data_IF_271404446316
#
_entry.id   IF_271404446316
#
_cell.length_a   1.000
_cell.length_b   1.000
_cell.length_c   1.000
_cell.angle_alpha   90.00
_cell.angle_beta   90.00
_cell.angle_gamma   90.00
#
_symmetry.space_group_name_H-M   'P 1'
#
loop_
_entity.id
_entity.type
_entity.pdbx_description
1 polymer ?
#
# COMPACT_ATOMS: atom_id res chain seq x y z
N UNK A 1 5.35 -26.35 -2.17
CA UNK A 1 6.88 -26.11 -2.31
C UNK A 1 6.77 -26.53 -3.76
N UNK A 2 6.52 -25.95 -5.30
CA UNK A 2 7.24 -26.09 -6.20
C UNK A 2 7.18 -25.03 -6.99
N UNK A 3 8.71 -24.24 -6.76
CA UNK A 3 9.84 -23.07 -7.36
C UNK A 3 9.46 -23.89 -8.88
N UNK A 4 8.81 -22.94 -9.81
CA UNK A 4 8.74 -22.91 -10.78
C UNK A 4 10.72 -23.55 -11.48
N UNK A 5 10.75 -24.49 -12.34
CA UNK A 5 11.62 -25.16 -12.77
C UNK A 5 12.21 -24.12 -13.60
N UNK A 6 11.67 -23.43 -14.21
CA UNK A 6 12.46 -22.55 -15.14
C UNK A 6 11.56 -21.15 -14.91
N UNK A 7 11.78 -20.01 -14.03
CA UNK A 7 11.62 -18.80 -13.65
C UNK A 7 11.35 -17.54 -14.46
N UNK A 8 12.74 -17.91 -15.11
CA UNK A 8 13.06 -17.06 -16.27
C UNK A 8 11.80 -16.94 -17.73
N UNK A 9 12.00 -17.93 -18.12
CA UNK A 9 11.51 -18.63 -19.17
C UNK A 9 9.43 -18.74 -18.63
N UNK A 10 9.25 -19.02 -17.59
CA UNK A 10 7.41 -18.74 -16.85
C UNK A 10 7.13 -17.23 -17.46
N UNK A 11 7.90 -16.22 -17.05
CA UNK A 11 7.54 -14.93 -16.80
C UNK A 11 7.93 -14.08 -18.48
N UNK A 12 8.19 -15.07 -19.43
CA UNK A 12 9.22 -14.20 -20.84
C UNK A 12 8.28 -13.21 -20.92
N UNK A 13 6.97 -13.23 -21.05
CA UNK A 13 6.07 -12.33 -21.39
C UNK A 13 6.22 -10.69 -21.25
N UNK A 14 6.65 -10.53 -19.66
CA UNK A 14 6.85 -9.41 -18.49
C UNK A 14 8.44 -8.94 -18.19
N UNK A 15 9.11 -9.48 -19.60
CA UNK A 15 10.45 -9.15 -19.39
C UNK A 15 10.57 -7.98 -20.38
N UNK A 16 11.50 -7.10 -19.83
CA UNK A 16 12.15 -6.01 -21.01
C UNK A 16 12.70 -6.23 -21.35
N UNK A 17 13.08 -6.11 -22.82
CA UNK A 17 14.19 -6.25 -23.33
C UNK A 17 14.32 -4.93 -24.00
N UNK A 18 15.70 -4.63 -24.90
CA UNK A 18 16.19 -3.61 -25.40
C UNK A 18 15.26 -3.64 -26.51
N UNK A 19 14.61 -2.06 -27.12
CA UNK A 19 13.68 -1.94 -28.26
C UNK A 19 14.98 -2.43 -29.69
N UNK A 20 14.35 -2.62 -31.04
CA UNK A 20 15.01 -2.82 -32.12
C UNK A 20 15.75 -1.78 -32.00
N UNK A 21 16.65 -1.88 -33.20
CA UNK A 21 17.34 -1.15 -34.11
C UNK A 21 16.03 0.10 -34.76
N UNK A 22 15.70 1.26 -34.66
CA UNK A 22 14.96 1.99 -35.58
C UNK A 22 13.70 1.56 -34.98
N UNK A 23 12.97 1.53 -33.96
CA UNK A 23 11.80 1.16 -33.24
C UNK A 23 10.54 2.75 -33.73
N UNK A 24 9.89 1.78 -34.20
CA UNK A 24 8.20 2.67 -34.96
C UNK A 24 7.47 3.17 -33.62
N UNK A 25 7.47 2.82 -32.47
CA UNK A 25 6.11 2.99 -31.50
C UNK A 25 6.38 3.60 -30.63
N UNK A 26 7.59 4.43 -30.53
CA UNK A 26 8.54 5.75 -29.45
C UNK A 26 9.18 6.38 -30.61
N UNK A 27 8.64 7.67 -29.99
CA UNK A 27 9.48 9.05 -30.42
C UNK A 27 11.24 8.89 -30.21
N UNK A 28 11.44 8.91 -31.15
CA UNK A 28 13.15 8.93 -31.59
C UNK A 28 12.81 10.42 -31.83
N UNK A 29 14.15 11.22 -31.60
CA UNK A 29 14.51 12.46 -32.46
C UNK A 29 15.21 12.45 -33.43
N UNK A 30 14.27 12.63 -34.54
CA UNK A 30 14.82 12.05 -35.92
C UNK A 30 16.65 12.83 -36.53
N UNK A 31 16.81 13.91 -35.79
CA UNK A 31 17.57 14.30 -35.91
C UNK A 31 19.33 14.18 -35.15
N UNK A 32 18.88 12.56 -34.40
CA UNK A 32 19.76 11.77 -33.44
C UNK A 32 21.09 10.61 -34.64
N UNK A 33 22.09 11.20 -34.05
CA UNK A 33 23.41 10.20 -34.29
C UNK A 33 23.33 9.35 -33.86
N UNK A 34 23.71 8.30 -34.51
CA UNK A 34 23.73 6.35 -34.03
C UNK A 34 24.38 6.51 -32.95
N UNK A 35 25.43 7.49 -32.71
CA UNK A 35 26.73 7.53 -31.65
C UNK A 35 26.43 8.12 -30.93
N UNK A 36 25.14 9.17 -30.75
CA UNK A 36 24.93 9.84 -29.25
C UNK A 36 25.11 9.53 -27.95
N UNK A 37 26.16 9.99 -27.31
CA UNK A 37 26.17 9.83 -26.05
C UNK A 37 25.63 10.27 -25.08
N UNK A 38 24.83 11.07 -25.21
CA UNK A 38 23.91 12.45 -24.58
C UNK A 38 23.13 11.57 -23.35
N UNK A 39 23.39 11.54 -22.70
CA UNK A 39 22.23 11.16 -21.29
C UNK A 39 21.14 11.78 -21.39
N UNK A 40 20.20 11.09 -22.12
CA UNK A 40 18.56 11.82 -22.68
C UNK A 40 17.80 11.26 -23.69
N UNK A 41 17.92 9.61 -23.25
CA UNK A 41 17.08 8.93 -24.25
C UNK A 41 16.69 8.23 -23.33
N UNK A 42 15.07 8.27 -23.51
CA UNK A 42 14.41 7.65 -22.35
C UNK A 42 14.07 6.12 -22.60
N UNK A 43 14.98 5.46 -23.10
CA UNK A 43 14.76 3.84 -23.21
C UNK A 43 14.62 3.08 -22.17
N UNK A 44 13.75 2.33 -21.90
CA UNK A 44 13.37 1.87 -20.31
C UNK A 44 15.03 1.65 -19.99
N UNK A 45 14.56 2.19 -18.62
CA UNK A 45 15.93 2.50 -18.09
C UNK A 45 16.15 1.29 -17.20
N UNK A 46 15.38 0.01 -17.18
CA UNK A 46 15.21 -1.29 -16.64
C UNK A 46 15.28 -1.93 -17.73
N UNK A 47 15.78 -2.48 -18.46
CA UNK A 47 16.19 -3.95 -18.82
C UNK A 47 16.22 -5.24 -18.33
N UNK A 48 15.72 -6.01 -18.45
CA UNK A 48 15.81 -7.27 -17.50
C UNK A 48 17.35 -8.40 -18.42
N UNK A 49 17.79 -8.84 -16.68
CA UNK A 49 19.05 -9.38 -17.48
C UNK A 49 17.91 -10.83 -18.06
N UNK A 50 19.83 -11.18 -18.25
CA UNK A 50 19.10 -12.51 -19.46
C UNK A 50 19.10 -13.88 -18.18
N UNK A 51 18.92 -13.95 -17.30
CA UNK A 51 18.63 -14.70 -15.53
C UNK A 51 17.54 -13.97 -14.38
N UNK A 52 17.17 -13.17 -15.52
CA UNK A 52 16.25 -12.28 -14.41
C UNK A 52 15.14 -13.30 -14.22
N UNK A 53 14.78 -13.55 -12.52
CA UNK A 53 13.79 -14.32 -11.98
C UNK A 53 12.74 -13.49 -11.30
N UNK A 54 13.03 -11.87 -11.66
CA UNK A 54 12.21 -11.43 -10.82
C UNK A 54 10.61 -11.05 -11.22
N UNK A 55 10.30 -11.77 -12.24
CA UNK A 55 9.02 -12.31 -12.88
C UNK A 55 8.21 -13.27 -12.75
N UNK A 56 9.59 -14.15 -12.45
CA UNK A 56 9.07 -16.04 -11.33
C UNK A 56 7.39 -15.81 -10.94
N UNK A 57 7.31 -14.30 -10.23
CA UNK A 57 5.77 -14.70 -9.22
C UNK A 57 4.89 -14.30 -10.45
N UNK A 58 4.98 -14.21 -11.93
CA UNK A 58 3.67 -14.19 -12.83
C UNK A 58 3.58 -15.45 -13.86
N UNK A 59 4.36 -16.39 -13.04
CA UNK A 59 4.22 -17.83 -13.71
C UNK A 59 2.95 -18.47 -13.85
N UNK A 60 2.01 -18.95 -14.61
CA UNK A 60 0.77 -19.27 -14.51
C UNK A 60 0.74 -20.88 -14.02
N UNK A 61 2.38 -21.70 -13.61
CA UNK A 61 2.35 -22.69 -13.28
C UNK A 61 2.51 -22.38 -11.91
N UNK A 62 2.78 -21.56 -11.31
CA UNK A 62 2.69 -21.36 -9.68
C UNK A 62 1.86 -21.46 -9.21
N UNK A 63 1.74 -22.72 -8.10
CA UNK A 63 0.77 -22.79 -7.21
C UNK A 63 1.81 -22.09 -5.84
N UNK A 64 1.02 -20.69 -5.44
CA UNK A 64 1.44 -20.43 -4.50
C UNK A 64 1.13 -21.20 -2.94
N UNK A 65 2.04 -21.62 -2.49
CA UNK A 65 1.63 -22.10 -0.72
C UNK A 65 0.73 -21.47 -0.02
N UNK A 66 -0.52 -20.75 -0.70
CA UNK A 66 -1.54 -20.03 -0.15
C UNK A 66 -0.75 -18.51 0.65
N UNK A 67 -1.31 -18.47 1.52
CA UNK A 67 -1.19 -16.83 2.35
C UNK A 67 -0.61 -17.91 3.83
N UNK A 68 0.73 -17.69 3.15
CA UNK A 68 1.73 -17.66 4.91
C UNK A 68 1.84 -16.25 5.74
N UNK A 69 1.78 -16.60 7.23
CA UNK A 69 1.95 -15.59 7.85
C UNK A 69 3.58 -15.72 8.01
N UNK A 70 3.59 -14.30 8.15
CA UNK A 70 5.14 -13.26 8.08
C UNK A 70 4.70 -12.91 9.80
N UNK A 71 6.14 -12.93 10.30
CA UNK A 71 6.97 -12.20 11.42
C UNK A 71 7.55 -10.59 10.63
N UNK A 72 6.63 -9.94 11.36
CA UNK A 72 7.35 -8.50 11.07
C UNK A 72 8.80 -8.06 10.78
N UNK A 73 9.21 -8.25 10.16
CA UNK A 73 10.77 -7.26 10.40
C UNK A 73 10.63 -5.95 11.11
N UNK A 74 11.33 -6.33 12.14
CA UNK A 74 12.01 -5.32 13.83
C UNK A 74 10.53 -5.64 14.52
N UNK A 75 9.85 -4.84 15.13
CA UNK A 75 8.81 -4.65 16.33
C UNK A 75 7.81 -6.10 16.51
N UNK A 76 8.18 -7.28 17.29
CA UNK A 76 7.25 -8.19 17.22
C UNK A 76 5.40 -8.02 17.45
N UNK A 77 5.65 -6.72 18.27
CA UNK A 77 4.06 -6.33 18.53
C UNK A 77 4.09 -4.80 17.92
N UNK A 78 2.98 -4.45 17.21
CA UNK A 78 2.35 -2.74 16.88
C UNK A 78 0.92 -2.90 17.40
N UNK A 79 0.95 -1.89 18.63
CA UNK A 79 -0.06 -0.88 19.05
C UNK A 79 -0.70 0.20 18.06
N UNK A 80 -1.86 -0.53 17.70
CA UNK A 80 -2.59 0.50 16.82
C UNK A 80 -3.72 1.83 17.57
N UNK A 81 -3.46 2.82 17.84
CA UNK A 81 -3.94 3.88 18.51
C UNK A 81 -5.55 3.76 18.02
N UNK A 82 -6.43 3.30 18.52
CA UNK A 82 -8.39 2.86 18.09
C UNK A 82 -8.50 4.00 18.78
N UNK A 83 -9.19 5.12 17.87
CA UNK A 83 -10.45 5.68 18.50
C UNK A 83 -11.52 5.26 19.27
N UNK A 84 -12.04 5.76 20.57
CA UNK A 84 -12.94 4.76 21.43
C UNK A 84 -13.89 4.60 20.50
N UNK A 85 -14.80 5.41 19.25
CA UNK A 85 -15.92 5.30 18.67
C UNK A 85 -15.69 3.74 18.00
N UNK A 86 -14.49 3.40 17.52
CA UNK A 86 -14.01 2.26 16.96
C UNK A 86 -14.69 0.92 17.76
N UNK A 87 -14.40 0.91 19.06
CA UNK A 87 -14.55 0.16 20.28
C UNK A 87 -15.61 -0.60 19.86
N UNK A 88 -16.68 0.29 19.98
CA UNK A 88 -18.35 -0.71 20.06
C UNK A 88 -17.98 -1.39 18.66
N UNK A 89 -18.07 -0.97 17.50
CA UNK A 89 -17.87 -2.04 16.31
C UNK A 89 -16.86 -2.54 16.07
N UNK A 90 -15.85 -2.72 17.00
CA UNK A 90 -15.19 -4.13 16.94
C UNK A 90 -15.56 -5.19 17.78
N UNK A 91 -16.18 -4.60 18.96
CA UNK A 91 -17.39 -5.62 19.72
C UNK A 91 -18.04 -5.96 19.25
N UNK A 92 -19.07 -5.55 18.27
CA UNK A 92 -20.03 -5.87 17.33
C UNK A 92 -19.64 -7.05 16.41
N UNK A 93 -18.52 -6.62 15.52
CA UNK A 93 -17.44 -7.33 15.05
C UNK A 93 -17.31 -9.07 15.34
N UNK A 94 -16.42 -8.83 16.78
CA UNK A 94 -16.18 -9.98 17.34
C UNK A 94 -17.45 -11.21 17.46
N UNK A 95 -18.39 -10.74 17.93
CA UNK A 95 -19.96 -10.95 18.34
C UNK A 95 -20.26 -11.75 17.17
N UNK A 96 -20.10 -11.45 15.62
CA UNK A 96 -20.54 -11.54 14.70
C UNK A 96 -19.85 -12.96 14.43
N UNK A 97 -18.19 -12.88 14.49
CA UNK A 97 -17.13 -14.10 14.25
C UNK A 97 -17.44 -14.81 15.32
N UNK A 98 -17.85 -14.91 16.43
CA UNK A 98 -18.12 -15.77 17.60
C UNK A 98 -19.37 -16.79 17.07
N UNK A 99 -20.28 -15.91 16.49
CA UNK A 99 -21.23 -17.06 15.57
C UNK A 99 -20.69 -17.31 14.53
N UNK A 100 -20.16 -16.89 13.25
CA UNK A 100 -19.63 -17.67 12.44
C UNK A 100 -18.81 -18.70 12.79
N UNK A 101 -18.23 -18.88 13.46
CA UNK A 101 -17.39 -19.66 14.18
C UNK A 101 -18.12 -20.44 14.62
N UNK A 102 -19.48 -20.96 15.64
CA UNK A 102 -20.03 -21.70 16.27
C UNK A 102 -20.57 -22.14 15.04
N UNK A 103 -21.23 -21.63 14.06
CA UNK A 103 -21.99 -22.20 12.30
C UNK A 103 -20.66 -22.99 12.12
N UNK A 104 -19.37 -22.64 11.39
CA UNK A 104 -18.16 -23.42 10.95
C UNK A 104 -18.00 -24.33 11.76
N UNK A 105 -18.11 -24.28 12.70
CA UNK A 105 -17.94 -25.91 13.48
C UNK A 105 -16.39 -26.36 13.81
N UNK A 106 -16.14 -27.37 13.37
CA UNK A 106 -15.28 -28.30 13.30
C UNK A 106 -14.26 -27.25 11.76
N UNK A 107 -14.71 -27.05 11.20
CA UNK A 107 -14.31 -26.50 9.46
C UNK A 107 -13.62 -25.20 10.01
N UNK A 108 -13.74 -24.62 11.32
CA UNK A 108 -13.11 -23.28 11.76
C UNK A 108 -11.37 -23.56 12.28
N UNK A 109 -10.82 -22.83 11.61
CA UNK A 109 -9.23 -22.46 11.66
C UNK A 109 -8.88 -21.40 12.27
N UNK A 110 -8.70 -21.73 13.90
CA UNK A 110 -8.12 -20.28 14.75
C UNK A 110 -7.08 -19.96 14.52
N UNK A 111 -6.84 -18.63 14.27
CA UNK A 111 -5.63 -17.86 13.92
C UNK A 111 -5.71 -17.09 14.87
N UNK A 112 -6.22 -16.43 15.49
CA UNK A 112 -6.68 -15.15 16.48
C UNK A 112 -6.60 -14.11 15.36
N UNK A 113 -7.63 -14.71 14.14
CA UNK A 113 -7.64 -12.93 13.39
C UNK A 113 -8.14 -11.81 13.41
N UNK A 114 -8.33 -10.86 13.69
CA UNK A 114 -9.56 -9.89 14.04
C UNK A 114 -10.01 -9.54 12.90
N UNK A 115 -10.43 -10.39 11.33
CA UNK A 115 -10.74 -10.36 10.31
C UNK A 115 -10.48 -11.29 9.57
N UNK A 116 -10.43 -12.50 10.18
CA UNK A 116 -10.65 -13.84 9.67
C UNK A 116 -12.01 -14.21 8.35
N UNK A 117 -11.71 -14.89 7.21
CA UNK A 117 -12.82 -15.45 6.42
C UNK A 117 -13.63 -15.81 7.53
N UNK A 118 -15.42 -16.39 6.92
CA UNK A 118 -16.20 -17.15 7.89
C UNK A 118 -15.92 -18.75 8.15
N UNK A 119 -14.26 -19.12 7.94
CA UNK A 119 -13.97 -20.43 8.40
C UNK A 119 -12.41 -19.89 9.27
N UNK A 120 -12.34 -18.98 9.71
CA UNK A 120 -10.97 -18.75 10.43
C UNK A 120 -10.13 -18.42 9.60
N UNK A 121 -9.82 -18.73 8.54
CA UNK A 121 -8.76 -18.16 7.59
C UNK A 121 -8.20 -17.35 7.15
N UNK A 122 -7.06 -16.73 6.82
CA UNK A 122 -6.87 -15.60 6.53
C UNK A 122 -7.61 -15.03 4.82
N UNK A 123 -7.78 -13.74 5.14
CA UNK A 123 -8.42 -13.10 3.92
C UNK A 123 -7.26 -13.04 2.59
N UNK A 124 -7.64 -13.12 1.35
CA UNK A 124 -7.15 -13.07 0.42
C UNK A 124 -6.58 -11.39 0.50
N UNK A 125 -6.13 -10.86 -0.62
CA UNK A 125 -5.92 -9.52 -0.74
C UNK A 125 -6.74 -8.96 -2.32
N UNK A 126 -7.04 -9.91 -2.54
CA UNK A 126 -7.79 -9.91 -4.19
C UNK A 126 -9.18 -9.81 -3.45
N UNK A 127 -9.69 -10.87 -2.98
CA UNK A 127 -11.07 -10.55 -1.82
C UNK A 127 -11.34 -9.44 -1.07
N UNK A 128 -10.43 -8.87 -0.22
CA UNK A 128 -10.44 -7.45 1.06
C UNK A 128 -10.62 -6.45 -0.58
N UNK A 129 -9.88 -6.26 -1.63
CA UNK A 129 -10.29 -5.63 -2.47
C UNK A 129 -11.15 -5.17 -3.03
N UNK A 130 -12.06 -6.90 -3.75
CA UNK A 130 -13.51 -6.52 -3.88
C UNK A 130 -14.49 -6.77 -2.92
N UNK A 131 -14.44 -6.63 -1.81
CA UNK A 131 -14.98 -6.08 -0.34
C UNK A 131 -15.25 -4.58 -0.22
N UNK A 132 -13.67 -3.91 -0.58
CA UNK A 132 -13.51 -2.97 -0.57
C UNK A 132 -14.45 -1.94 -1.73
N UNK A 133 -14.21 -2.18 -3.09
CA UNK A 133 -14.64 -1.79 -4.31
C UNK A 133 -16.54 -1.54 -4.05
N UNK A 134 -16.79 -2.56 -3.20
CA UNK A 134 -18.57 -3.37 -2.97
C UNK A 134 -18.81 -1.81 -2.13
N UNK A 135 -18.02 -1.56 -0.85
CA UNK A 135 -18.25 -1.43 0.07
C UNK A 135 -18.05 0.21 -0.57
N UNK A 136 -17.46 0.75 -1.23
CA UNK A 136 -17.23 1.94 -2.06
C UNK A 136 -19.06 2.40 -3.10
N UNK A 137 -19.36 1.61 -3.71
CA UNK A 137 -20.32 1.65 -4.65
C UNK A 137 -21.31 1.74 -3.67
N UNK A 138 -21.35 0.94 -2.67
CA UNK A 138 -22.86 1.09 -1.39
C UNK A 138 -22.96 2.45 -1.03
N UNK A 139 -21.66 3.03 -0.77
CA UNK A 139 -21.44 4.36 0.00
C UNK A 139 -21.96 5.54 -0.52
N UNK A 140 -22.20 4.82 -2.76
CA UNK A 140 -22.05 6.06 -3.13
C UNK A 140 -21.28 7.19 -3.28
N UNK A 141 -19.93 6.45 -2.74
CA UNK A 141 -19.16 7.21 -2.95
C UNK A 141 -17.76 7.26 -4.54
N UNK A 142 -17.04 8.23 -4.72
CA UNK A 142 -16.07 7.66 -5.79
C UNK A 142 -15.59 6.46 -5.84
N UNK A 143 -14.59 5.98 -6.54
CA UNK A 143 -13.97 5.03 -7.01
C UNK A 143 -12.62 5.37 -6.26
N UNK A 144 -12.26 4.59 -5.31
CA UNK A 144 -10.79 4.84 -4.61
C UNK A 144 -10.20 3.47 -4.53
N UNK A 145 -8.69 3.26 -4.15
CA UNK A 145 -7.70 2.66 -3.65
C UNK A 145 -8.09 2.22 -2.44
N UNK A 146 -8.02 0.88 -2.02
CA UNK A 146 -7.98 0.81 -0.45
C UNK A 146 -6.40 1.58 0.33
N UNK A 147 -5.37 1.88 -0.33
CA UNK A 147 -4.20 2.62 -0.17
C UNK A 147 -4.75 4.16 -0.16
N UNK A 148 -5.41 4.78 -0.64
CA UNK A 148 -6.18 5.79 -0.48
C UNK A 148 -7.45 6.50 0.72
N UNK A 149 -7.88 5.50 1.02
CA UNK A 149 -8.44 5.25 2.85
C UNK A 149 -7.19 5.99 3.61
N UNK A 150 -5.78 5.47 3.58
CA UNK A 150 -4.81 5.87 4.42
C UNK A 150 -4.21 7.21 3.95
N UNK A 151 -4.42 7.26 3.15
CA UNK A 151 -4.10 8.51 2.16
C UNK A 151 -4.74 9.92 3.32
N UNK A 152 -5.93 9.47 3.03
CA UNK A 152 -7.15 10.42 3.60
C UNK A 152 -7.21 10.52 4.85
N UNK A 153 -6.92 9.64 5.59
CA UNK A 153 -6.25 9.59 7.42
C UNK A 153 -5.48 10.61 7.58
N UNK A 154 -4.13 10.47 7.18
CA UNK A 154 -3.23 11.22 6.91
C UNK A 154 -3.25 12.45 6.52
N UNK A 155 -4.20 12.89 5.32
CA UNK A 155 -4.70 14.07 5.28
C UNK A 155 -5.40 14.58 6.11
N UNK A 156 -6.04 14.11 6.56
CA UNK A 156 -7.57 14.57 7.98
C UNK A 156 -6.62 14.68 9.62
N UNK A 157 -5.60 13.88 9.22
CA UNK A 157 -4.59 14.46 10.52
C UNK A 157 -3.65 15.38 11.11
N UNK A 158 -3.17 15.76 9.47
CA UNK A 158 -2.44 16.86 8.77
C UNK A 158 -3.57 18.28 9.15
N UNK A 159 -4.29 18.19 8.22
CA UNK A 159 -5.39 19.19 8.54
C UNK A 159 -6.02 19.70 9.98
N UNK A 160 -5.59 18.79 11.32
CA UNK A 160 -6.40 19.28 12.53
C UNK A 160 -5.10 19.42 13.36
N UNK A 161 -4.05 19.67 12.50
CA UNK A 161 -2.75 20.67 13.34
C UNK A 161 -1.78 18.83 14.12
N UNK A 162 -2.12 18.06 13.64
CA UNK A 162 -1.50 17.28 14.40
C UNK A 162 -0.24 17.24 13.90
N UNK A 163 0.74 17.16 14.60
CA UNK A 163 1.91 16.77 14.23
C UNK A 163 2.72 15.68 13.62
N UNK A 164 3.60 16.28 12.93
CA UNK A 164 4.19 15.07 11.39
C UNK A 164 4.57 14.07 12.17
N UNK A 165 5.59 14.06 13.32
CA UNK A 165 5.60 12.89 13.95
C UNK A 165 4.78 11.62 14.49
N UNK A 166 3.78 12.70 15.39
CA UNK A 166 2.65 11.95 15.75
C UNK A 166 1.91 10.93 14.40
N UNK A 167 1.15 11.93 13.77
CA UNK A 167 0.70 11.30 12.37
C UNK A 167 1.91 10.20 11.59
N UNK A 168 2.82 9.83 11.84
CA UNK A 168 3.81 9.25 10.86
C UNK A 168 4.18 7.84 12.01
N UNK A 169 3.82 8.22 13.27
CA UNK A 169 3.72 6.85 14.32
C UNK A 169 2.32 6.57 14.41
N UNK A 170 1.46 6.95 13.98
CA UNK A 170 0.06 6.52 13.78
C UNK A 170 -0.29 5.58 12.49
N UNK A 171 0.02 6.39 11.49
CA UNK A 171 0.34 5.55 10.44
C UNK A 171 1.21 4.22 10.16
N UNK A 172 2.20 4.27 11.36
CA UNK A 172 3.48 3.18 11.31
C UNK A 172 4.67 3.52 9.97
N UNK A 173 4.46 4.39 9.90
CA UNK A 173 5.74 4.87 8.51
C UNK A 173 6.97 4.76 8.81
N UNK A 174 8.61 4.22 8.72
CA UNK A 174 9.14 3.55 9.23
C UNK A 174 10.22 4.67 8.76
N UNK A 175 9.62 6.22 7.68
CA UNK A 175 10.54 7.03 7.25
C UNK A 175 9.35 8.08 7.41
N UNK A 176 10.05 9.12 7.98
CA UNK A 176 9.18 10.57 8.33
C UNK A 176 8.67 11.47 6.66
N UNK A 177 9.45 10.80 5.49
CA UNK A 177 9.83 11.58 4.30
C UNK A 177 8.66 10.62 3.27
N UNK A 178 7.86 9.31 3.90
CA UNK A 178 6.95 8.68 3.76
C UNK A 178 5.67 9.39 3.51
N UNK A 179 5.36 10.21 4.67
CA UNK A 179 4.24 11.06 5.49
C UNK A 179 4.64 12.42 5.07
N UNK A 180 5.46 13.05 4.90
CA UNK A 180 5.58 14.60 4.26
C UNK A 180 4.72 14.97 2.88
N UNK A 181 4.12 13.84 2.25
CA UNK A 181 3.27 13.89 1.09
C UNK A 181 2.23 14.20 1.55
N UNK A 182 1.53 14.71 2.87
CA UNK A 182 0.38 14.78 3.22
C UNK A 182 0.87 16.68 3.68
N UNK A 183 2.15 16.96 3.88
CA UNK A 183 2.11 18.07 4.78
C UNK A 183 2.42 19.33 3.29
N UNK A 184 1.71 19.10 2.26
CA UNK A 184 1.25 20.13 1.45
C UNK A 184 0.09 20.35 1.32
N UNK A 185 -0.46 20.22 2.42
CA UNK A 185 -2.15 20.84 2.44
C UNK A 185 -2.07 21.70 3.42
N UNK A 186 -0.74 22.14 4.21
CA UNK A 186 -0.61 22.70 5.46
C UNK A 186 -0.30 24.37 5.16
N UNK A 187 -1.21 24.90 4.16
CA UNK A 187 -0.58 26.35 3.72
C UNK A 187 -1.80 26.92 4.86
N UNK A 188 -3.07 26.63 5.87
CA UNK A 188 -3.50 27.97 6.58
C UNK A 188 -2.87 27.50 7.95
N UNK A 189 -1.61 26.41 8.27
CA UNK A 189 -1.15 25.91 9.56
C UNK A 189 0.08 26.58 9.41
N UNK A 190 0.81 26.86 8.15
CA UNK A 190 2.18 28.26 8.46
C UNK A 190 1.81 29.37 8.64
N UNK A 191 0.36 30.01 8.58
CA UNK A 191 -0.06 30.93 8.73
C UNK A 191 -0.04 31.28 10.05
N UNK A 192 -1.27 30.05 10.93
CA UNK A 192 -1.64 29.75 12.21
C UNK A 192 -0.16 29.90 13.30
N UNK A 193 0.18 28.62 12.56
CA UNK A 193 1.92 28.88 13.58
C UNK A 193 3.07 30.09 13.24
N UNK A 194 3.09 30.78 12.39
CA UNK A 194 3.29 32.42 12.28
C UNK A 194 2.62 33.18 13.52
N UNK A 195 1.34 32.95 13.63
CA UNK A 195 -0.02 33.86 14.26
C UNK A 195 0.82 34.02 15.92
N UNK A 196 1.11 32.43 16.48
CA UNK A 196 1.19 31.78 17.47
C UNK A 196 2.43 32.01 18.25
N UNK A 197 3.20 32.14 17.24
CA UNK A 197 4.58 32.35 17.55
C UNK A 197 4.80 33.70 17.66
N UNK A 198 3.99 34.55 17.24
CA UNK A 198 4.23 36.48 17.20
C UNK A 198 3.82 36.18 18.44
N UNK A 199 2.23 35.74 18.69
CA UNK A 199 1.97 35.74 20.47
C UNK A 199 2.76 35.30 21.45
N UNK A 200 3.53 34.08 21.16
CA UNK A 200 4.48 33.79 22.42
C UNK A 200 5.32 34.21 22.83
N UNK A 201 6.04 35.19 21.36
CA UNK A 201 7.08 35.83 21.63
C UNK A 201 6.88 37.76 21.96
N UNK A 202 5.76 38.45 21.56
CA UNK A 202 5.67 39.56 21.60
C UNK A 202 3.99 39.90 22.04
N UNK A 203 3.19 39.21 22.59
CA UNK A 203 2.29 39.58 23.19
C UNK A 203 2.26 39.71 24.36
N UNK A 204 2.14 41.37 24.87
CA UNK A 204 2.11 41.78 26.03
C UNK A 204 0.70 41.27 26.58
N UNK A 205 1.20 40.74 28.10
CA UNK A 205 0.25 40.05 29.08
C UNK A 205 -1.01 40.39 29.48
#
# INVERSE_FOLDING_TARGET
MQRCDNPHGCGAEWHRFPCKPRCKDHKHDPDCPHDCKKRGHVCPTRTCPKDCTGHADRCPRRTDDGIIFRQRKGRSRLTLQCPSELLPVLREHRKIQDAERAEAGELWEDHDLLFPTRRGRPMERSEDYKMWKALLRRAGVREARLHDARHTAGTLLVEQGVHIRVVQEILGHARVTTTERYTHVATLQVKDASERMGAALWGDE
#
